data_IF_824042502265
#
_entry.id   IF_824042502265
#
_cell.length_a   1.000
_cell.length_b   1.000
_cell.length_c   1.000
_cell.angle_alpha   90.00
_cell.angle_beta   90.00
_cell.angle_gamma   90.00
#
_symmetry.space_group_name_H-M   'P 1'
#
loop_
_entity.id
_entity.type
_entity.pdbx_description
1 polymer ?
#
# COMPACT_ATOMS: atom_id res chain seq x y z
N UNK A 1 -7.33 1.85 -20.41
CA UNK A 1 -6.86 2.97 -19.40
C UNK A 1 -6.26 2.34 -18.56
N UNK A 2 -5.94 2.91 -17.72
CA UNK A 2 -5.61 2.63 -16.00
C UNK A 2 -6.39 3.34 -14.89
N UNK A 3 -6.61 2.42 -13.81
CA UNK A 3 -6.87 2.41 -12.54
C UNK A 3 -5.77 2.91 -11.70
N UNK A 4 -4.84 3.55 -11.43
CA UNK A 4 -3.66 3.50 -11.11
C UNK A 4 -3.70 4.02 -9.41
N UNK A 5 -2.90 3.14 -8.88
CA UNK A 5 -3.00 3.27 -7.06
C UNK A 5 -1.53 3.10 -7.29
N UNK A 6 -1.38 3.59 -5.54
CA UNK A 6 0.36 3.43 -4.95
C UNK A 6 -0.48 3.18 -3.35
N UNK A 7 0.69 1.92 -2.83
CA UNK A 7 0.92 2.10 -1.22
C UNK A 7 2.03 2.66 -0.57
N UNK A 8 2.34 3.21 -0.13
CA UNK A 8 3.51 3.55 0.70
C UNK A 8 3.98 2.79 1.44
N UNK A 9 5.26 2.46 2.19
CA UNK A 9 5.69 1.95 2.90
C UNK A 9 7.26 2.54 3.98
N UNK A 10 7.46 3.30 4.75
CA UNK A 10 8.33 4.53 5.33
C UNK A 10 9.34 3.44 5.28
N UNK A 11 10.42 3.49 4.79
CA UNK A 11 11.64 2.86 5.43
C UNK A 11 12.78 3.57 5.60
N UNK A 12 13.18 3.63 7.28
CA UNK A 12 14.26 4.30 7.61
C UNK A 12 12.95 6.29 7.48
N UNK A 13 14.37 6.95 6.78
CA UNK A 13 13.73 8.52 6.00
C UNK A 13 13.22 8.87 5.07
N UNK A 14 12.89 7.34 4.38
CA UNK A 14 12.37 7.42 2.90
C UNK A 14 11.03 6.69 3.38
N UNK A 15 10.98 6.39 1.67
CA UNK A 15 9.45 5.49 1.64
C UNK A 15 9.58 5.19 0.27
N UNK A 16 9.45 4.01 0.47
CA UNK A 16 8.52 2.46 -0.72
C UNK A 16 7.27 2.56 -1.60
N UNK A 17 7.52 3.13 -2.50
CA UNK A 17 5.48 3.09 -3.23
C UNK A 17 5.82 1.71 -3.55
N UNK A 18 4.48 1.50 -3.63
CA UNK A 18 4.30 -0.14 -4.54
C UNK A 18 3.09 0.47 -5.15
N UNK A 19 3.73 0.15 -6.86
CA UNK A 19 2.37 0.50 -7.93
C UNK A 19 1.74 -0.47 -8.45
N UNK A 20 0.43 -0.03 -8.72
CA UNK A 20 -0.49 -1.05 -9.87
C UNK A 20 -1.33 0.02 -10.25
N UNK A 21 -1.03 -0.22 -11.95
CA UNK A 21 -2.06 0.37 -12.98
C UNK A 21 -3.11 0.02 -12.80
N UNK A 22 -3.53 -1.29 -13.05
CA UNK A 22 -5.11 -1.49 -12.92
C UNK A 22 -6.12 -1.89 -11.89
N UNK A 23 -5.53 -1.91 -10.77
CA UNK A 23 -6.06 -2.52 -9.55
C UNK A 23 -7.44 -1.11 -8.48
N UNK A 24 -6.55 0.19 -8.91
CA UNK A 24 -7.49 1.13 -8.61
C UNK A 24 -7.52 0.90 -6.95
N UNK A 25 -8.75 1.03 -6.07
CA UNK A 25 -8.91 0.69 -4.80
C UNK A 25 -8.73 -0.29 -4.44
N UNK A 26 -8.77 -1.34 -5.49
CA UNK A 26 -8.78 -2.90 -5.31
C UNK A 26 -7.39 -2.98 -4.33
N UNK A 27 -6.41 -2.34 -4.58
CA UNK A 27 -5.15 -2.49 -3.91
C UNK A 27 -4.94 -2.50 -2.13
N UNK A 28 -6.27 -1.72 -1.78
CA UNK A 28 -6.83 -1.06 -0.44
C UNK A 28 -7.01 -2.67 0.06
N UNK A 29 -7.62 -3.64 -0.03
CA UNK A 29 -8.33 -5.13 0.17
C UNK A 29 -6.96 -6.22 -0.04
N UNK A 30 -6.32 -6.00 -0.67
CA UNK A 30 -4.76 -6.57 -1.20
C UNK A 30 -3.69 -6.33 0.03
N UNK A 31 -4.35 -4.86 0.64
CA UNK A 31 -2.93 -4.46 1.60
C UNK A 31 -3.48 -4.78 3.05
N UNK A 32 -5.16 -4.69 3.30
CA UNK A 32 -5.97 -5.71 4.18
C UNK A 32 -5.73 -6.92 4.24
N UNK A 33 -5.10 -7.67 3.43
CA UNK A 33 -4.98 -8.94 3.01
C UNK A 33 -3.50 -9.26 3.11
N UNK A 34 -2.69 -8.49 3.12
CA UNK A 34 -1.29 -8.94 3.41
C UNK A 34 -1.10 -8.29 4.81
N UNK A 35 -1.60 -7.53 5.83
CA UNK A 35 -1.46 -7.14 7.16
C UNK A 35 -2.24 -8.33 7.60
N UNK A 36 -2.70 -9.22 7.27
CA UNK A 36 -3.55 -10.31 8.00
C UNK A 36 -2.57 -11.04 7.78
N UNK A 37 -2.12 -11.41 6.69
CA UNK A 37 -1.03 -12.55 6.60
C UNK A 37 0.34 -12.34 6.76
N UNK A 38 0.80 -10.92 6.95
CA UNK A 38 2.29 -11.05 7.43
C UNK A 38 2.22 -10.25 9.26
N UNK A 39 1.30 -10.77 9.92
CA UNK A 39 1.10 -10.43 11.00
C UNK A 39 2.37 -10.05 11.87
N UNK A 40 3.07 -11.18 11.82
CA UNK A 40 4.24 -11.28 12.36
C UNK A 40 5.72 -10.23 12.32
N UNK A 41 5.31 -9.82 10.87
CA UNK A 41 6.32 -8.57 10.49
C UNK A 41 5.49 -7.66 10.35
N UNK A 42 4.83 -6.92 11.22
CA UNK A 42 4.47 -5.48 11.54
C UNK A 42 5.43 -4.72 11.90
N UNK A 43 6.46 -5.38 12.41
CA UNK A 43 7.74 -4.01 13.20
C UNK A 43 8.50 -4.45 11.98
N UNK A 44 8.48 -5.24 10.69
CA UNK A 44 9.87 -5.14 9.74
C UNK A 44 9.29 -4.39 8.28
N UNK A 45 9.68 -3.70 8.18
CA UNK A 45 9.29 -3.05 7.05
C UNK A 45 9.78 -3.27 5.84
N UNK A 46 11.19 -4.27 5.80
CA UNK A 46 11.76 -4.68 4.64
C UNK A 46 10.95 -5.93 4.18
N UNK A 47 10.54 -6.93 5.00
CA UNK A 47 9.65 -7.93 5.05
C UNK A 47 8.03 -7.14 4.86
N UNK A 48 7.61 -6.73 5.16
CA UNK A 48 6.45 -6.58 5.52
C UNK A 48 5.81 -5.70 3.76
N UNK A 49 7.26 -4.93 3.38
CA UNK A 49 6.76 -4.56 2.33
C UNK A 49 6.66 -5.27 0.86
N UNK A 50 7.84 -6.44 1.12
CA UNK A 50 8.11 -7.12 0.18
C UNK A 50 6.34 -8.16 0.03
N UNK A 51 6.15 -8.51 1.53
CA UNK A 51 4.39 -9.11 1.67
C UNK A 51 3.32 -8.95 0.89
N UNK A 52 3.59 -7.16 1.09
CA UNK A 52 2.27 -6.54 0.17
C UNK A 52 2.52 -6.66 -1.24
N UNK A 53 3.81 -6.05 -1.26
CA UNK A 53 4.17 -6.10 -2.97
C UNK A 53 3.76 -7.77 -3.39
N UNK A 54 3.75 -8.71 -2.88
CA UNK A 54 3.27 -10.00 -3.09
C UNK A 54 2.05 -9.91 -3.42
N UNK A 55 1.37 -10.00 -2.16
CA UNK A 55 -0.40 -9.35 -2.66
C UNK A 55 -0.95 -8.68 -3.44
N UNK A 56 -0.50 -7.47 -3.63
CA UNK A 56 -0.13 -6.95 -4.76
C UNK A 56 -0.33 -7.48 -6.58
N UNK A 57 1.08 -7.79 -6.41
CA UNK A 57 1.04 -9.07 -8.09
C UNK A 57 0.43 -10.20 -8.31
N UNK A 58 -0.11 -10.76 -6.82
CA UNK A 58 -0.84 -11.78 -7.09
C UNK A 58 0.01 -13.25 -8.50
N UNK A 59 -0.74 -13.60 -9.06
CA UNK A 59 -0.32 -14.37 -10.26
C UNK A 59 0.77 -13.51 -11.44
N UNK A 60 0.75 -12.11 -11.14
CA UNK A 60 1.03 -11.57 -12.42
C UNK A 60 2.55 -12.29 -13.05
N UNK A 61 2.58 -12.37 -14.31
CA UNK A 61 4.00 -12.79 -14.77
C UNK A 61 4.06 -11.76 -16.35
N UNK A 62 3.63 -10.75 -16.28
CA UNK A 62 3.98 -9.67 -17.57
C UNK A 62 5.08 -8.73 -16.58
N UNK A 63 5.38 -7.85 -17.12
CA UNK A 63 6.50 -6.99 -17.36
C UNK A 63 6.04 -5.30 -16.95
N UNK A 64 4.36 -5.57 -16.68
CA UNK A 64 3.80 -3.99 -16.68
C UNK A 64 2.97 -4.55 -15.51
N UNK A 65 2.17 -3.49 -15.53
CA UNK A 65 1.17 -3.48 -13.96
C UNK A 65 1.68 -3.05 -13.04
N UNK A 66 2.28 -3.41 -12.45
CA UNK A 66 3.39 -3.12 -11.09
C UNK A 66 4.45 -2.51 -10.91
N UNK A 67 4.72 -1.69 -9.83
CA UNK A 67 6.66 -1.14 -9.88
C UNK A 67 6.63 -1.01 -8.21
N UNK A 68 7.82 -0.54 -8.44
CA UNK A 68 8.66 0.25 -6.92
C UNK A 68 8.80 1.42 -7.58
N UNK A 69 8.94 2.37 -6.90
CA UNK A 69 9.66 3.69 -6.52
C UNK A 69 10.13 3.83 -5.44
N UNK A 70 11.57 4.36 -5.23
CA UNK A 70 11.37 4.95 -4.07
C UNK A 70 11.91 6.29 -3.77
N UNK A 71 10.75 7.28 -2.79
CA UNK A 71 10.60 8.21 -2.50
C UNK A 71 9.91 9.03 -3.66
N UNK A 72 9.40 8.50 -4.34
CA UNK A 72 8.55 9.30 -5.75
C UNK A 72 6.96 8.65 -5.65
N UNK A 73 6.16 9.27 -5.80
CA UNK A 73 4.35 8.52 -6.20
C UNK A 73 4.55 9.22 -7.81
N UNK A 74 3.59 8.39 -8.24
CA UNK A 74 3.30 8.64 -9.56
C UNK A 74 1.86 9.36 -9.54
N UNK A 75 1.36 9.75 -11.01
CA UNK A 75 0.65 10.01 -11.18
C UNK A 75 -0.61 9.19 -10.85
N UNK A 76 -1.53 9.31 -10.28
CA UNK A 76 -2.26 8.20 -9.43
C UNK A 76 -3.75 8.62 -9.53
N UNK A 77 -4.76 7.81 -9.13
CA UNK A 77 -6.30 8.35 -9.34
C UNK A 77 -6.72 8.04 -7.51
N UNK A 78 -6.18 7.20 -6.54
CA UNK A 78 -6.62 7.72 -5.90
C UNK A 78 -5.87 7.40 -4.40
N UNK A 79 -6.01 7.96 -2.68
CA UNK A 79 -5.64 8.45 -1.84
C UNK A 79 -4.55 6.92 -1.43
N UNK A 80 -3.38 7.44 -0.93
CA UNK A 80 -2.55 6.65 -0.61
C UNK A 80 -1.88 6.45 0.85
N UNK A 81 -2.34 5.49 1.46
CA UNK A 81 -2.46 4.20 2.67
C UNK A 81 -0.50 4.65 2.57
N UNK A 82 -0.21 4.84 3.50
CA UNK A 82 1.63 5.37 3.93
C UNK A 82 1.32 4.71 5.18
N UNK A 83 2.05 3.14 5.34
CA UNK A 83 2.50 2.59 6.55
C UNK A 83 3.54 3.00 7.45
N UNK A 84 3.66 2.70 8.59
CA UNK A 84 4.52 2.93 9.45
C UNK A 84 4.88 1.85 10.61
N UNK A 85 5.74 1.20 10.00
CA UNK A 85 5.94 0.09 11.20
C UNK A 85 6.33 -0.02 12.20
N UNK A 86 6.90 1.40 13.04
CA UNK A 86 7.30 1.95 14.22
C UNK A 86 5.85 1.91 15.17
N UNK A 87 5.32 2.31 14.50
CA UNK A 87 4.09 2.86 15.01
C UNK A 87 2.59 1.88 14.94
N UNK A 88 2.94 1.00 13.70
CA UNK A 88 1.75 0.32 13.04
C UNK A 88 0.55 0.75 12.81
N UNK A 89 0.94 1.89 12.22
CA UNK A 89 0.06 2.83 12.07
C UNK A 89 -0.05 3.26 10.11
N UNK A 90 -0.97 3.65 9.75
CA UNK A 90 -1.21 4.28 8.05
C UNK A 90 -1.97 5.77 8.19
N UNK A 91 -1.15 6.42 7.88
CA UNK A 91 -1.55 8.23 7.63
C UNK A 91 -2.00 8.05 5.94
N UNK A 92 -2.44 8.64 5.84
CA UNK A 92 -3.59 8.59 4.63
C UNK A 92 -3.24 9.82 3.87
N UNK A 93 -2.84 10.13 2.80
CA UNK A 93 -2.31 11.16 1.94
C UNK A 93 -3.31 10.99 0.63
N UNK A 94 -3.57 11.84 0.29
CA UNK A 94 -4.05 12.15 -1.51
C UNK A 94 -3.31 11.98 -2.61
N UNK A 95 -3.89 12.23 -3.67
CA UNK A 95 -3.23 11.50 -4.66
C UNK A 95 -2.03 12.93 -5.38
N UNK A 96 -1.83 13.86 -4.37
CA UNK A 96 -1.06 15.21 -4.66
C UNK A 96 0.40 15.03 -3.35
N UNK A 97 -0.14 13.82 -2.77
CA UNK A 97 0.85 13.49 -1.42
C UNK A 97 0.68 14.55 -0.40
N UNK A 98 -0.58 15.04 -0.14
CA UNK A 98 -1.00 16.45 1.19
C UNK A 98 -1.59 15.14 1.95
N UNK A 99 -1.63 15.10 2.86
CA UNK A 99 -2.53 14.56 4.24
C UNK A 99 -3.50 14.73 4.02
N UNK A 100 -4.57 13.52 4.33
CA UNK A 100 -5.37 13.45 4.44
C UNK A 100 -6.44 13.83 5.78
N UNK A 101 -5.72 13.69 7.08
CA UNK A 101 -5.85 13.62 7.94
C UNK A 101 -6.51 12.54 8.96
N UNK A 102 -6.17 11.20 7.88
CA UNK A 102 -7.28 10.09 8.18
C UNK A 102 -5.79 9.05 8.86
N UNK A 103 -6.08 8.48 10.07
CA UNK A 103 -5.08 8.02 10.56
C UNK A 103 -5.58 6.67 10.87
N UNK A 104 -5.13 5.35 10.51
CA UNK A 104 -5.70 4.49 11.11
C UNK A 104 -4.55 3.34 12.17
N UNK A 105 -5.04 2.03 12.65
CA UNK A 105 -4.14 1.09 13.10
C UNK A 105 -3.84 0.21 12.35
N UNK A 106 -2.89 -0.60 12.00
CA UNK A 106 -2.98 -2.04 10.97
C UNK A 106 -3.83 -2.80 11.37
N UNK A 107 -4.01 -2.49 12.75
CA UNK A 107 -5.07 -3.63 13.32
C UNK A 107 -6.33 -3.59 12.88
N UNK A 108 -6.96 -2.25 12.84
CA UNK A 108 -8.33 -1.84 12.61
C UNK A 108 -7.96 -1.90 10.91
N UNK A 109 -7.48 -1.57 10.23
CA UNK A 109 -7.57 -1.85 8.85
C UNK A 109 -7.38 -2.80 8.37
N UNK A 110 -6.71 -3.75 8.88
CA UNK A 110 -6.45 -5.77 8.52
C UNK A 110 -7.66 -6.09 8.53
N UNK A 111 -9.05 -5.85 9.12
CA UNK A 111 -10.08 -6.36 9.67
C UNK A 111 -11.27 -5.47 8.98
N UNK A 112 -10.96 -3.86 7.85
CA UNK A 112 -11.93 -3.59 7.41
C UNK A 112 -12.51 -4.26 6.24
N UNK A 113 -13.68 -3.88 6.06
CA UNK A 113 -14.60 -4.12 4.75
C UNK A 113 -14.31 -3.75 3.55
N UNK A 114 -14.03 -4.17 2.68
CA UNK A 114 -13.77 -3.12 1.33
C UNK A 114 -14.99 -3.80 0.29
N UNK A 115 -15.70 -2.67 -0.40
CA UNK A 115 -16.73 -2.76 -1.57
C UNK A 115 -15.68 -3.16 -2.94
N UNK A 116 -15.54 -3.96 -3.55
CA UNK A 116 -15.14 -4.55 -4.72
C UNK A 116 -16.42 -4.61 -5.71
N UNK A 117 -16.54 -3.76 -6.59
CA UNK A 117 -16.79 -4.35 -8.20
C UNK A 117 -16.58 -5.41 -8.92
#
# INVERSE_FOLDING_TARGET
>A
MGDRAQIAVKQGEGRIYLYSHWDGAGVYKKLADALVFGKSRWSDEEYLTRIIFQKMTGDNKDTTGYGIGLNRHNDIEHDIPVLDCDSQTIDWEDRSGSPTGTKQSFADFSVQTFETD
#
